data_IF_715095069683
#
_entry.id   IF_715095069683
#
_cell.length_a   1.000
_cell.length_b   1.000
_cell.length_c   1.000
_cell.angle_alpha   90.00
_cell.angle_beta   90.00
_cell.angle_gamma   90.00
#
_symmetry.space_group_name_H-M   'P 1'
#
loop_
_entity.id
_entity.type
_entity.pdbx_description
1 polymer ?
#
# COMPACT_ATOMS: atom_id res chain seq x y z
N UNK A 1 6.55 -7.37 -11.43
CA UNK A 1 6.04 -6.57 -10.81
C UNK A 1 7.02 -5.67 -11.23
N UNK A 2 6.84 -4.68 -11.98
CA UNK A 2 8.10 -3.33 -11.96
C UNK A 2 7.51 -1.64 -11.18
N UNK A 3 8.56 -0.89 -11.21
CA UNK A 3 8.19 0.50 -10.93
C UNK A 3 7.31 1.13 -11.76
N UNK A 4 6.87 0.86 -12.44
CA UNK A 4 6.13 1.01 -13.52
C UNK A 4 4.49 0.37 -13.07
N UNK A 5 4.62 -0.23 -12.60
CA UNK A 5 3.37 -0.85 -11.92
C UNK A 5 3.19 -0.19 -10.74
N UNK A 6 3.86 0.75 -9.87
CA UNK A 6 3.22 1.54 -8.70
C UNK A 6 2.57 2.67 -9.00
N UNK A 7 1.54 2.72 -8.66
CA UNK A 7 0.87 4.06 -8.76
C UNK A 7 0.80 4.79 -7.49
N UNK A 8 0.69 6.14 -7.82
CA UNK A 8 0.88 7.34 -6.43
C UNK A 8 -0.63 7.18 -5.94
N UNK A 9 -0.60 6.69 -4.74
CA UNK A 9 -2.32 6.82 -3.77
C UNK A 9 -2.51 8.08 -3.05
N UNK A 10 -1.34 8.70 -2.42
CA UNK A 10 -1.02 9.92 -1.89
C UNK A 10 -2.25 11.05 -1.71
N UNK A 11 -1.94 11.16 -2.93
CA UNK A 11 -3.51 12.54 -2.98
C UNK A 11 -4.61 12.07 -3.44
N UNK A 12 -5.21 10.54 -3.49
CA UNK A 12 -6.04 9.69 -3.80
C UNK A 12 -6.81 9.35 -2.54
N UNK A 13 -5.64 8.94 -1.80
CA UNK A 13 -6.81 8.41 -0.12
C UNK A 13 -7.01 9.54 1.10
N UNK A 14 -6.11 10.85 0.27
CA UNK A 14 -7.00 11.86 0.87
C UNK A 14 -8.52 12.34 0.54
N UNK A 15 -8.62 12.26 -0.71
CA UNK A 15 -10.17 12.07 -1.02
C UNK A 15 -10.79 11.30 -0.39
N UNK A 16 -10.75 10.20 -0.28
CA UNK A 16 -11.82 9.07 0.69
C UNK A 16 -11.36 8.78 1.82
N UNK A 17 -9.92 8.70 2.89
CA UNK A 17 -10.02 9.01 3.90
C UNK A 17 -10.85 9.69 4.86
N UNK A 18 -11.45 9.56 5.93
CA UNK A 18 -11.65 10.59 6.89
C UNK A 18 -11.08 9.83 8.24
N UNK A 19 -10.54 10.31 9.27
CA UNK A 19 -10.01 9.98 10.50
C UNK A 19 -11.50 9.24 11.42
N UNK A 20 -12.70 9.58 11.31
CA UNK A 20 -13.43 8.95 11.75
C UNK A 20 -14.74 8.95 10.53
N UNK A 21 -14.59 7.11 10.75
CA UNK A 21 -16.01 6.48 10.28
C UNK A 21 -16.68 6.29 11.32
N UNK A 22 -18.10 5.86 10.51
CA UNK A 22 -19.12 4.54 11.45
C UNK A 22 -18.55 3.40 10.73
N UNK A 23 -18.47 2.83 11.82
CA UNK A 23 -18.18 1.17 11.99
C UNK A 23 -19.55 0.84 11.92
N UNK A 24 -19.50 -0.19 10.83
CA UNK A 24 -20.58 -0.97 10.42
C UNK A 24 -21.52 -2.09 11.68
N UNK A 25 -20.98 -2.90 12.64
CA UNK A 25 -20.59 -3.66 13.41
C UNK A 25 -21.79 -2.61 14.95
N UNK A 26 -21.48 -0.78 14.82
CA UNK A 26 -22.29 -0.41 16.02
C UNK A 26 -23.05 0.50 15.78
N UNK A 27 -22.91 1.11 14.20
CA UNK A 27 -22.91 2.05 13.82
C UNK A 27 -22.81 3.55 14.25
N UNK A 28 -21.86 3.45 15.16
CA UNK A 28 -20.98 4.27 16.12
C UNK A 28 -19.79 5.43 15.14
N UNK A 29 -19.55 6.30 15.54
CA UNK A 29 -18.17 6.94 15.11
C UNK A 29 -17.38 6.52 16.06
N UNK A 30 -16.43 5.75 14.90
CA UNK A 30 -15.34 4.93 15.29
C UNK A 30 -13.87 5.83 14.61
N UNK A 31 -12.89 5.87 15.79
CA UNK A 31 -11.56 6.47 15.00
C UNK A 31 -11.18 5.57 14.29
N UNK A 32 -10.88 6.16 12.53
CA UNK A 32 -10.54 4.67 11.76
C UNK A 32 -8.87 5.16 11.73
N UNK A 33 -8.17 3.88 13.05
CA UNK A 33 -6.71 4.45 13.21
C UNK A 33 -5.90 3.69 11.81
N UNK A 34 -5.94 4.44 11.33
CA UNK A 34 -4.97 3.42 9.63
C UNK A 34 -3.44 2.71 10.44
N UNK A 35 -2.60 3.19 11.75
CA UNK A 35 -1.36 2.68 12.13
C UNK A 35 -1.93 1.46 13.20
N UNK A 36 -3.47 1.21 13.26
CA UNK A 36 -3.61 0.09 14.01
C UNK A 36 -3.92 -1.30 13.40
N UNK A 37 -4.16 -1.17 11.93
CA UNK A 37 -4.42 -1.58 10.79
C UNK A 37 -3.72 -2.10 9.59
N UNK A 38 -3.02 -3.63 9.43
CA UNK A 38 -2.09 -3.92 9.03
C UNK A 38 -2.41 -4.52 7.13
N UNK A 39 -3.84 -4.65 7.40
CA UNK A 39 -4.40 -5.35 6.26
C UNK A 39 -5.47 -5.02 6.16
N UNK A 40 -5.83 -4.57 4.77
CA UNK A 40 -7.65 -3.81 4.28
C UNK A 40 -7.86 -4.69 2.69
N UNK A 41 -9.11 -5.18 3.26
CA UNK A 41 -9.90 -5.65 2.27
C UNK A 41 -10.71 -4.29 1.59
N UNK A 42 -10.95 -4.17 0.28
CA UNK A 42 -11.85 -3.82 -0.36
C UNK A 42 -13.18 -4.81 -0.51
N UNK A 43 -14.20 -4.38 -0.63
CA UNK A 43 -15.20 -5.32 -0.91
C UNK A 43 -16.31 -4.43 -2.52
N UNK A 44 -15.89 -4.97 -3.25
CA UNK A 44 -16.12 -4.55 -4.38
C UNK A 44 -17.91 -4.75 -4.47
N UNK A 45 -18.70 -5.94 -4.02
CA UNK A 45 -19.74 -5.46 -4.03
C UNK A 45 -21.09 -4.62 -3.38
N UNK A 46 -20.16 -4.27 -2.22
CA UNK A 46 -20.39 -3.47 -0.97
C UNK A 46 -19.98 -2.07 -1.45
N UNK A 47 -19.70 -1.40 -2.35
CA UNK A 47 -18.89 0.33 -2.78
C UNK A 47 -18.86 1.15 -1.51
N UNK A 48 -17.81 1.27 -1.29
CA UNK A 48 -17.35 1.85 0.02
C UNK A 48 -17.25 1.35 1.22
N UNK A 49 -17.46 0.09 1.46
CA UNK A 49 -17.23 -0.55 2.46
C UNK A 49 -15.72 -0.91 2.57
N UNK A 50 -14.73 -0.96 3.24
CA UNK A 50 -13.62 -1.49 4.24
C UNK A 50 -13.71 -2.30 5.00
N UNK A 51 -12.94 -3.66 4.92
CA UNK A 51 -12.53 -4.40 5.75
C UNK A 51 -11.26 -3.86 6.51
N UNK A 52 -10.90 -4.20 7.62
CA UNK A 52 -9.73 -3.92 8.25
C UNK A 52 -9.03 -4.89 9.13
N UNK A 53 -8.09 -5.52 9.10
CA UNK A 53 -7.53 -6.41 10.01
C UNK A 53 -5.94 -6.17 10.85
N UNK A 54 -5.73 -6.23 12.01
CA UNK A 54 -4.98 -5.69 12.64
C UNK A 54 -3.43 -6.31 12.11
N UNK A 55 -3.43 -7.55 11.55
CA UNK A 55 -2.87 -8.47 11.53
C UNK A 55 -3.25 -9.04 10.02
N UNK A 56 -2.39 -9.54 8.92
CA UNK A 56 -2.86 -10.15 7.91
C UNK A 56 -3.40 -11.50 7.84
N UNK A 57 -4.51 -11.87 7.64
CA UNK A 57 -5.47 -13.20 7.95
C UNK A 57 -5.50 -12.99 9.77
N UNK A 58 -5.73 -12.30 9.72
CA UNK A 58 -6.02 -12.01 11.43
C UNK A 58 -7.94 -12.84 11.28
N UNK A 59 -8.27 -13.39 12.38
CA UNK A 59 -9.33 -13.52 13.15
C UNK A 59 -10.14 -12.42 13.19
N UNK A 60 -9.73 -11.25 13.80
CA UNK A 60 -10.26 -9.70 14.50
C UNK A 60 -10.16 -8.92 13.09
N UNK A 61 -11.41 -8.65 12.30
CA UNK A 61 -11.80 -7.60 11.30
C UNK A 61 -12.74 -6.75 12.12
N UNK A 62 -12.76 -5.49 11.54
CA UNK A 62 -13.75 -4.43 11.81
C UNK A 62 -14.04 -4.07 10.54
N UNK A 63 -15.10 -3.61 10.53
CA UNK A 63 -15.70 -2.91 8.93
C UNK A 63 -16.17 -1.56 9.06
N UNK A 64 -15.63 -0.65 8.42
CA UNK A 64 -15.65 0.48 7.85
C UNK A 64 -16.35 0.74 6.92
N UNK A 65 -16.99 1.95 6.83
CA UNK A 65 -17.38 2.83 6.08
C UNK A 65 -16.60 3.84 5.42
N UNK A 66 -15.83 3.98 4.37
CA UNK A 66 -15.28 5.02 3.69
C UNK A 66 -16.27 6.19 2.43
N UNK A 67 -15.90 7.41 2.95
CA UNK A 67 -16.60 8.53 2.26
C UNK A 67 -15.82 8.86 1.00
N UNK A 68 -17.24 8.61 0.49
CA UNK A 68 -17.13 9.10 -0.97
C UNK A 68 -17.56 10.59 -1.68
N UNK A 69 -16.90 11.48 -0.60
CA UNK A 69 -16.89 12.93 -1.10
C UNK A 69 -18.58 13.08 -1.08
N UNK A 70 -18.51 14.48 -1.54
CA UNK A 70 -20.18 15.76 -1.24
C UNK A 70 -21.43 14.40 -1.29
N UNK A 71 -20.95 13.33 -2.53
CA UNK A 71 -22.15 12.59 -3.08
C UNK A 71 -21.66 11.17 -2.10
N UNK A 72 -22.54 10.89 -1.39
CA UNK A 72 -23.31 9.28 -0.81
C UNK A 72 -23.96 9.18 -1.57
N UNK A 73 -23.59 8.99 -2.82
CA UNK A 73 -24.28 8.19 -4.00
C UNK A 73 -24.23 6.83 -3.95
N UNK A 74 -25.68 5.94 -3.97
CA UNK A 74 -24.86 5.03 -3.62
C UNK A 74 -24.59 4.36 -5.57
N UNK A 75 -23.39 3.61 -5.75
CA UNK A 75 -22.84 3.13 -6.76
C UNK A 75 -21.82 4.00 -7.49
N UNK A 76 -21.32 5.05 -7.15
CA UNK A 76 -20.38 5.26 -7.25
C UNK A 76 -18.58 4.12 -6.43
N UNK A 77 -18.14 3.80 -7.16
CA UNK A 77 -16.57 3.16 -7.44
C UNK A 77 -15.46 4.42 -7.03
N UNK A 78 -14.81 4.03 -6.34
CA UNK A 78 -13.95 5.10 -6.29
C UNK A 78 -12.56 4.46 -7.59
N UNK A 79 -13.05 5.62 -8.02
CA UNK A 79 -11.82 5.48 -9.83
C UNK A 79 -10.29 5.37 -9.18
N UNK A 80 -9.98 4.26 -9.43
CA UNK A 80 -8.50 4.31 -8.88
C UNK A 80 -7.16 5.25 -9.41
N UNK A 81 -6.13 5.96 -9.11
CA UNK A 81 -5.60 6.68 -9.65
C UNK A 81 -4.88 5.91 -11.03
N UNK A 82 -4.73 6.36 -11.81
CA UNK A 82 -3.72 6.28 -12.88
C UNK A 82 -2.04 6.97 -13.29
N UNK A 83 -2.06 7.72 -12.28
CA UNK A 83 -0.39 8.52 -11.66
C UNK A 83 0.27 7.55 -11.40
N UNK A 84 1.50 7.48 -11.92
CA UNK A 84 2.41 6.56 -11.84
C UNK A 84 3.47 7.58 -10.75
N UNK A 85 3.69 6.51 -9.55
CA UNK A 85 3.99 7.12 -8.79
C UNK A 85 5.91 7.62 -8.83
N UNK A 86 6.44 6.37 -9.71
CA UNK A 86 7.83 7.11 -9.93
C UNK A 86 7.96 7.12 -11.45
N UNK A 87 8.39 7.75 -12.26
CA UNK A 87 8.85 7.98 -13.61
C UNK A 87 9.75 7.43 -14.02
N UNK A 88 10.98 7.16 -13.24
CA UNK A 88 12.25 6.52 -13.26
C UNK A 88 12.55 5.43 -12.06
N UNK A 89 13.13 4.69 -12.25
CA UNK A 89 13.69 3.79 -11.03
C UNK A 89 14.01 4.03 -10.23
N UNK A 90 13.86 3.91 -8.54
CA UNK A 90 14.13 4.50 -7.43
C UNK A 90 15.81 3.87 -7.38
N UNK A 91 16.67 4.85 -7.33
CA UNK A 91 17.90 4.66 -6.95
C UNK A 91 18.04 3.58 -5.70
N UNK A 92 18.67 2.20 -5.75
CA UNK A 92 19.03 1.76 -4.20
C UNK A 92 20.55 2.20 -4.06
N UNK A 93 20.88 2.49 -2.85
CA UNK A 93 22.68 2.83 -2.46
C UNK A 93 23.11 1.75 -2.56
N UNK A 94 24.17 1.48 -2.54
CA UNK A 94 25.61 0.24 -2.66
C UNK A 94 25.28 -0.10 -1.17
N UNK A 95 25.16 0.12 -0.54
CA UNK A 95 24.96 -0.21 1.00
C UNK A 95 24.06 -1.55 1.01
N UNK A 96 21.96 -0.81 0.92
CA UNK A 96 21.60 -1.52 0.45
C UNK A 96 21.81 -2.91 -0.80
N UNK A 97 22.19 -2.74 -2.02
CA UNK A 97 21.93 -3.95 -2.89
C UNK A 97 23.28 -4.41 -2.27
N UNK A 98 24.58 -3.79 -1.45
CA UNK A 98 25.22 -5.89 -0.41
C UNK A 98 24.23 -5.95 0.37
N UNK A 99 23.46 -5.33 1.09
CA UNK A 99 22.80 -5.96 2.11
C UNK A 99 21.53 -7.28 1.21
N UNK A 100 21.56 -6.72 0.52
CA UNK A 100 20.41 -7.83 -0.70
C UNK A 100 21.04 -8.53 -0.92
N UNK A 101 22.84 -8.95 -1.07
CA UNK A 101 23.13 -9.74 -1.71
C UNK A 101 23.45 -10.79 -0.94
N UNK A 102 23.38 -10.50 0.77
CA UNK A 102 23.77 -11.47 1.48
C UNK A 102 22.16 -12.69 1.59
N UNK A 103 21.58 -11.81 1.39
CA UNK A 103 20.04 -12.70 1.75
C UNK A 103 19.92 -13.28 0.36
N UNK A 104 20.56 -13.57 -0.78
CA UNK A 104 19.55 -14.04 -1.76
C UNK A 104 20.64 -15.46 -1.77
N UNK A 105 21.26 -16.16 -0.81
CA UNK A 105 21.47 -16.75 -0.50
C UNK A 105 19.86 -18.10 0.37
N UNK A 106 19.12 -16.95 0.95
CA UNK A 106 17.86 -17.83 1.51
C UNK A 106 16.87 -17.49 0.57
N UNK A 107 16.90 -17.17 -0.65
CA UNK A 107 15.64 -17.09 -1.74
C UNK A 107 15.44 -18.01 -2.38
N UNK A 108 14.63 -18.66 -2.70
CA UNK A 108 14.07 -19.96 -3.44
C UNK A 108 15.00 -19.86 -4.99
N UNK A 109 14.66 -21.06 -5.90
CA UNK A 109 15.12 -20.74 -7.03
C UNK A 109 14.17 -19.86 -8.23
N UNK A 110 13.02 -20.17 -7.42
CA UNK A 110 11.29 -19.34 -8.36
C UNK A 110 11.80 -17.92 -8.56
N UNK A 111 12.30 -17.65 -7.11
CA UNK A 111 12.03 -16.07 -6.97
C UNK A 111 13.76 -15.40 -7.37
N UNK A 112 14.55 -16.44 -7.48
CA UNK A 112 15.98 -15.89 -7.64
C UNK A 112 16.37 -14.68 -9.12
N UNK A 113 15.72 -15.37 -10.09
CA UNK A 113 15.97 -14.25 -11.39
C UNK A 113 15.41 -13.44 -10.78
N UNK A 114 14.04 -12.89 -10.13
CA UNK A 114 13.47 -11.37 -10.11
C UNK A 114 14.57 -10.61 -8.99
N UNK A 115 15.17 -11.65 -8.28
CA UNK A 115 15.74 -10.89 -7.07
C UNK A 115 17.67 -10.42 -7.67
N UNK A 116 17.95 -11.42 -8.71
CA UNK A 116 19.11 -10.91 -9.83
C UNK A 116 18.81 -9.78 -10.05
N UNK A 117 17.66 -9.55 -11.00
CA UNK A 117 17.56 -8.15 -11.46
C UNK A 117 17.39 -7.21 -10.71
N UNK A 118 16.99 -7.38 -9.26
CA UNK A 118 17.00 -6.26 -8.65
C UNK A 118 18.37 -5.78 -8.20
N UNK A 119 19.12 -6.46 -7.55
CA UNK A 119 20.37 -6.39 -7.57
C UNK A 119 21.53 -5.90 -8.55
N UNK A 120 21.41 -6.04 -9.94
CA UNK A 120 22.25 -5.33 -11.13
C UNK A 120 21.85 -3.58 -11.39
N UNK A 121 20.82 -3.17 -10.57
CA UNK A 121 20.30 -1.94 -10.44
C UNK A 121 21.45 -0.89 -10.18
N UNK A 122 21.32 0.10 -11.35
CA UNK A 122 22.42 1.56 -10.77
C UNK A 122 22.44 2.11 -9.81
N UNK A 123 23.00 1.95 -9.00
CA UNK A 123 23.35 2.30 -7.43
C UNK A 123 23.45 4.01 -7.27
N UNK A 124 23.34 4.46 -6.48
CA UNK A 124 23.81 6.09 -5.82
C UNK A 124 24.91 5.72 -5.05
N UNK A 125 25.67 6.40 -5.45
CA UNK A 125 26.94 6.99 -4.44
C UNK A 125 26.90 7.64 -3.29
N UNK A 126 26.32 7.01 -1.59
CA UNK A 126 25.96 8.59 -1.06
C UNK A 126 27.36 9.36 -0.54
N UNK A 127 27.39 9.84 -1.49
CA UNK A 127 28.68 11.61 -0.16
C UNK A 127 28.48 11.36 0.84
N UNK A 128 28.62 10.65 1.80
CA UNK A 128 28.43 11.45 3.08
C UNK A 128 29.18 12.84 3.21
N UNK A 129 28.66 13.58 2.93
CA UNK A 129 28.64 15.04 3.28
C UNK A 129 29.25 15.40 4.58
N UNK A 130 30.79 15.31 4.98
CA UNK A 130 31.29 15.88 6.50
C UNK A 130 30.73 16.94 7.26
#
# INVERSE_FOLDING_TARGET
MTYQDTIDYQNWWLLYYKKTCKANETNNKVLFNVSKYRHFIYNLTIPGQVIAGEFIDGAFLSTFRIFMGHFCLPNISPKLPNVKLYSEPVPITENKIKDLKKILQYITEEDLEFWYHIVSWKTTSCKTSE
#
